data_IF_219383695106
#
_entry.id   IF_219383695106
#
_cell.length_a   1.000
_cell.length_b   1.000
_cell.length_c   1.000
_cell.angle_alpha   90.00
_cell.angle_beta   90.00
_cell.angle_gamma   90.00
#
_symmetry.space_group_name_H-M   'P 1'
#
loop_
_entity.id
_entity.type
_entity.pdbx_description
1 polymer ?
#
# COMPACT_ATOMS: atom_id res chain seq x y z
N UNK A 1 18.82 19.61 -6.98
CA UNK A 1 18.27 19.05 -5.89
C UNK A 1 17.49 20.49 -4.72
N UNK A 2 17.78 21.38 -5.43
CA UNK A 2 16.98 22.71 -4.81
C UNK A 2 16.02 22.74 -6.01
N UNK A 3 16.25 22.55 -6.72
CA UNK A 3 15.10 23.20 -8.08
C UNK A 3 13.92 21.78 -7.36
N UNK A 4 13.75 20.72 -7.10
CA UNK A 4 13.32 19.71 -6.99
C UNK A 4 12.53 20.13 -5.85
N UNK A 5 12.60 20.41 -4.78
CA UNK A 5 12.34 21.03 -3.59
C UNK A 5 11.92 22.30 -3.58
N UNK A 6 11.72 23.10 -4.82
CA UNK A 6 11.26 24.74 -5.08
C UNK A 6 9.84 23.79 -5.69
N UNK A 7 10.33 23.15 -6.68
CA UNK A 7 8.89 22.96 -7.88
C UNK A 7 8.37 22.70 -6.59
N UNK A 8 8.59 20.73 -5.81
CA UNK A 8 7.63 20.33 -5.03
C UNK A 8 7.46 21.22 -4.22
N UNK A 9 7.69 21.93 -3.83
CA UNK A 9 7.08 22.85 -2.26
C UNK A 9 6.18 24.04 -3.10
N UNK A 10 6.61 24.62 -4.31
CA UNK A 10 5.45 25.17 -5.21
C UNK A 10 3.93 24.48 -5.07
N UNK A 11 4.20 23.08 -5.59
CA UNK A 11 3.40 22.17 -6.51
C UNK A 11 2.23 21.63 -5.10
N UNK A 12 2.73 21.77 -3.42
CA UNK A 12 2.18 21.64 -2.38
C UNK A 12 1.83 22.68 -1.43
N UNK A 13 2.51 23.67 -1.93
CA UNK A 13 2.29 25.29 -1.47
C UNK A 13 0.74 25.87 -1.51
N UNK A 14 0.49 25.12 -2.51
CA UNK A 14 -1.21 25.57 -2.75
C UNK A 14 -2.48 24.89 -2.13
N UNK A 15 -1.61 24.12 -1.03
CA UNK A 15 -2.81 23.70 0.43
C UNK A 15 -3.67 22.23 0.20
N UNK A 16 -3.58 21.70 -1.41
CA UNK A 16 -4.46 20.43 -1.27
C UNK A 16 -3.73 19.31 -1.31
N UNK A 17 -4.55 18.23 -0.41
CA UNK A 17 -4.19 16.95 -0.29
C UNK A 17 -5.45 16.81 -1.42
N UNK A 18 -4.13 16.01 -2.86
CA UNK A 18 -4.94 15.51 -3.79
C UNK A 18 -5.35 14.07 -3.39
N UNK A 19 -6.65 14.56 -3.09
CA UNK A 19 -7.66 13.01 -3.37
C UNK A 19 -8.15 12.35 -4.88
N UNK A 20 -7.51 11.48 -4.69
CA UNK A 20 -8.04 10.50 -5.92
C UNK A 20 -9.15 9.16 -5.43
N UNK A 21 -10.07 9.17 -6.41
CA UNK A 21 -10.78 7.94 -5.94
C UNK A 21 -10.34 6.72 -6.47
N UNK A 22 -9.91 5.49 -5.38
CA UNK A 22 -9.58 4.32 -5.69
C UNK A 22 -10.10 3.15 -6.21
N UNK A 23 -9.93 1.97 -6.42
CA UNK A 23 -10.08 0.59 -6.57
C UNK A 23 -9.81 -0.79 -6.03
N UNK A 24 -10.58 -1.91 -5.49
CA UNK A 24 -9.99 -2.75 -5.23
C UNK A 24 -9.84 -3.92 -6.24
N UNK A 25 -8.98 -4.57 -6.31
CA UNK A 25 -8.65 -5.58 -7.46
C UNK A 25 -9.77 -6.85 -7.16
N UNK A 26 -10.76 -6.85 -8.21
CA UNK A 26 -11.67 -7.89 -8.34
C UNK A 26 -11.69 -9.40 -7.69
N UNK A 27 -9.79 -9.37 -7.87
CA UNK A 27 -9.39 -10.76 -7.07
C UNK A 27 -8.52 -10.56 -6.21
N UNK A 28 -8.22 -11.27 -5.42
CA UNK A 28 -7.71 -11.53 -4.40
C UNK A 28 -6.23 -12.48 -4.49
N UNK A 29 -5.30 -11.89 -4.79
CA UNK A 29 -4.00 -12.41 -5.13
C UNK A 29 -3.05 -12.18 -4.30
N UNK A 30 -3.53 -12.56 -2.82
CA UNK A 30 -2.47 -13.18 -1.93
C UNK A 30 -2.32 -11.89 -1.22
N UNK A 31 -2.22 -10.21 -1.65
CA UNK A 31 -2.13 -9.09 -1.13
C UNK A 31 -3.51 -8.48 -1.25
N UNK A 32 -3.70 -7.35 -0.07
CA UNK A 32 -4.70 -6.71 -0.13
C UNK A 32 -4.09 -4.99 -1.05
N UNK A 33 -4.63 -4.93 -1.42
CA UNK A 33 -4.13 -3.18 -2.41
C UNK A 33 -5.02 -2.48 -2.76
N UNK A 34 -4.83 -1.18 -2.64
CA UNK A 34 -5.92 -0.14 -3.37
C UNK A 34 -5.10 0.61 -4.51
N UNK A 35 -6.12 0.79 -5.53
CA UNK A 35 -5.10 1.24 -6.67
C UNK A 35 -5.64 2.72 -6.43
N UNK A 36 -5.06 4.04 -7.23
CA UNK A 36 -5.98 4.69 -7.99
C UNK A 36 -6.23 4.95 -8.79
N UNK A 37 -7.64 4.96 -9.21
CA UNK A 37 -8.64 5.22 -10.44
C UNK A 37 -8.22 5.97 -11.55
N UNK A 38 -7.36 7.35 -10.68
CA UNK A 38 -6.50 7.61 -12.16
C UNK A 38 -5.14 8.00 -11.96
N UNK A 39 -4.28 7.68 -12.66
CA UNK A 39 -3.27 7.77 -12.63
C UNK A 39 -2.38 8.75 -13.33
N UNK A 40 -2.47 10.00 -14.13
CA UNK A 40 -2.18 10.71 -14.63
C UNK A 40 -1.41 11.64 -14.06
N UNK A 41 -1.82 12.07 -12.79
CA UNK A 41 -0.55 12.88 -12.13
C UNK A 41 0.38 12.03 -11.55
N UNK A 42 0.32 10.73 -10.76
CA UNK A 42 1.37 9.67 -10.31
C UNK A 42 2.33 9.30 -11.51
N UNK A 43 1.70 9.69 -12.91
CA UNK A 43 2.79 9.31 -13.90
C UNK A 43 3.67 10.86 -14.37
N UNK A 44 2.90 11.96 -14.53
CA UNK A 44 3.98 12.78 -14.51
C UNK A 44 4.84 13.37 -13.61
N UNK A 45 4.10 12.91 -12.06
CA UNK A 45 5.21 12.64 -11.23
C UNK A 45 6.65 11.96 -11.35
N UNK A 46 6.32 10.71 -11.78
CA UNK A 46 7.07 9.59 -12.14
C UNK A 46 8.48 10.15 -13.03
N UNK A 47 7.70 10.89 -14.31
CA UNK A 47 8.91 11.56 -15.41
C UNK A 47 9.59 12.32 -15.05
N UNK A 48 9.18 13.28 -13.84
CA UNK A 48 9.72 14.59 -13.00
C UNK A 48 11.04 13.93 -12.50
N UNK A 49 10.57 12.63 -11.43
CA UNK A 49 11.67 12.12 -10.43
C UNK A 49 12.51 11.52 -11.50
N UNK A 50 12.29 11.12 -13.05
CA UNK A 50 13.42 10.24 -13.78
C UNK A 50 14.21 10.95 -14.42
N UNK A 51 13.64 12.28 -14.67
CA UNK A 51 14.67 13.28 -15.36
C UNK A 51 15.62 14.21 -14.32
N UNK A 52 15.37 13.84 -12.78
CA UNK A 52 16.19 14.30 -11.71
C UNK A 52 17.17 12.81 -11.22
N UNK A 53 16.66 11.81 -11.57
CA UNK A 53 17.42 10.77 -10.87
C UNK A 53 17.35 9.82 -11.95
N UNK A 54 18.22 9.89 -13.35
CA UNK A 54 18.28 8.89 -14.65
C UNK A 54 18.26 7.48 -13.84
N UNK A 55 19.17 7.08 -13.40
CA UNK A 55 19.29 5.77 -12.58
C UNK A 55 18.01 5.06 -12.42
N UNK A 56 16.54 5.95 -12.36
CA UNK A 56 15.61 5.44 -11.44
C UNK A 56 14.53 5.00 -12.92
N UNK A 57 13.82 4.05 -12.72
CA UNK A 57 12.46 3.42 -13.64
C UNK A 57 11.39 3.73 -12.80
N UNK A 58 10.19 4.08 -14.16
CA UNK A 58 8.86 4.17 -13.21
C UNK A 58 8.30 2.65 -12.70
N UNK A 59 7.39 3.01 -11.70
CA UNK A 59 6.76 1.31 -11.04
C UNK A 59 5.83 1.64 -12.16
N UNK A 60 5.51 0.70 -12.69
CA UNK A 60 4.10 -0.08 -13.66
C UNK A 60 3.25 -0.06 -13.06
N UNK A 61 2.88 -1.02 -12.12
CA UNK A 61 1.86 -1.18 -11.03
C UNK A 61 1.52 -0.49 -9.64
N UNK A 62 0.65 0.88 -9.96
CA UNK A 62 0.81 1.52 -8.95
C UNK A 62 0.00 1.47 -7.68
N UNK A 63 0.05 1.30 -6.57
CA UNK A 63 -0.90 0.57 -5.82
C UNK A 63 -0.53 1.02 -4.18
N UNK A 64 -1.57 0.98 -3.26
CA UNK A 64 -0.98 1.32 -1.81
C UNK A 64 -1.14 -0.15 -1.34
N UNK A 65 -0.47 -0.55 -0.94
CA UNK A 65 -0.46 -2.13 -0.48
C UNK A 65 -1.31 -2.01 1.19
N UNK A 66 -2.38 -2.09 1.81
CA UNK A 66 -2.99 -2.70 2.59
C UNK A 66 -2.49 -3.51 3.73
N UNK A 67 -1.77 -4.37 2.77
CA UNK A 67 -1.48 -5.91 3.71
C UNK A 67 -0.94 -6.58 2.64
N UNK A 68 0.84 -6.83 3.22
CA UNK A 68 1.24 -7.94 2.59
C UNK A 68 0.92 -9.48 2.61
N UNK A 69 1.54 -10.21 1.99
CA UNK A 69 0.76 -11.38 1.42
C UNK A 69 1.28 -12.52 2.41
N UNK A 70 2.23 -12.18 3.28
CA UNK A 70 2.48 -13.36 5.01
C UNK A 70 1.42 -13.21 5.61
N UNK A 71 0.77 -12.09 5.84
CA UNK A 71 -0.41 -11.93 7.02
C UNK A 71 -1.31 -12.75 6.96
N UNK A 72 -2.32 -12.72 5.72
CA UNK A 72 -3.20 -13.63 5.56
C UNK A 72 -3.25 -15.28 6.09
N UNK A 73 -1.92 -15.18 5.55
CA UNK A 73 -1.71 -16.97 5.51
C UNK A 73 -1.25 -17.43 6.95
N UNK A 74 -1.24 -16.23 8.02
CA UNK A 74 -0.87 -16.07 9.60
C UNK A 74 -1.71 -16.38 10.41
N UNK A 75 -3.00 -15.59 9.78
CA UNK A 75 -4.26 -15.59 10.55
C UNK A 75 -5.45 -17.13 10.29
N UNK A 76 -5.55 -17.76 11.41
CA UNK A 76 -6.57 -18.32 11.52
C UNK A 76 -7.43 -18.01 12.50
N UNK A 77 -8.70 -18.53 11.93
CA UNK A 77 -9.87 -18.17 12.61
C UNK A 77 -10.62 -19.37 12.78
N UNK A 78 -10.44 -19.11 14.73
CA UNK A 78 -10.92 -20.30 15.29
C UNK A 78 -11.99 -20.81 15.37
N UNK A 79 -13.28 -19.74 14.49
CA UNK A 79 -14.39 -19.76 14.79
C UNK A 79 -15.22 -20.40 13.59
N UNK A 80 -14.57 -20.73 12.71
CA UNK A 80 -14.55 -20.58 11.23
C UNK A 80 -13.59 -21.80 11.07
N UNK A 81 -14.61 -23.16 10.67
CA UNK A 81 -13.90 -24.05 10.19
C UNK A 81 -14.21 -24.74 8.76
N UNK A 82 -13.26 -24.90 8.34
CA UNK A 82 -13.14 -25.71 6.87
C UNK A 82 -14.03 -26.95 6.82
N UNK A 83 -14.63 -27.88 5.36
CA UNK A 83 -15.14 -28.80 5.73
C UNK A 83 -14.50 -30.16 5.87
N UNK A 84 -13.38 -30.25 7.04
CA UNK A 84 -12.47 -31.44 7.35
C UNK A 84 -12.39 -30.69 8.86
N UNK A 85 -13.03 -29.97 9.38
CA UNK A 85 -12.45 -29.38 10.41
C UNK A 85 -11.64 -28.53 11.31
N UNK A 86 -11.06 -28.07 10.06
CA UNK A 86 -9.69 -27.10 9.94
C UNK A 86 -10.07 -25.54 10.21
N UNK A 87 -9.32 -25.02 11.85
CA UNK A 87 -9.63 -23.31 11.62
C UNK A 87 -9.39 -22.91 9.94
N UNK A 88 -10.00 -21.88 9.23
CA UNK A 88 -9.78 -21.56 8.11
C UNK A 88 -8.50 -20.43 8.02
N UNK A 89 -7.90 -20.59 7.30
CA UNK A 89 -6.99 -19.85 7.12
C UNK A 89 -7.38 -18.54 6.11
N UNK A 90 -6.75 -17.24 6.84
CA UNK A 90 -7.06 -15.61 6.40
C UNK A 90 -7.32 -15.50 4.84
N UNK A 91 -6.06 -16.17 4.17
CA UNK A 91 -6.15 -15.78 2.22
C UNK A 91 -7.40 -16.69 1.52
N UNK A 92 -7.67 -17.99 2.70
CA UNK A 92 -8.90 -18.69 1.92
C UNK A 92 -10.15 -17.66 2.48
N UNK A 93 -10.56 -17.42 3.46
CA UNK A 93 -11.38 -16.50 3.86
C UNK A 93 -11.96 -15.47 2.85
N UNK A 94 -10.27 -14.22 2.88
CA UNK A 94 -10.31 -13.18 1.96
C UNK A 94 -11.06 -14.02 0.43
N UNK A 95 -9.87 -14.93 -0.29
CA UNK A 95 -10.65 -15.44 -1.59
C UNK A 95 -11.79 -16.07 -1.63
N UNK A 96 -12.78 -16.32 -0.58
CA UNK A 96 -13.55 -16.94 -0.63
C UNK A 96 -14.53 -15.53 -0.79
N UNK A 97 -14.58 -14.44 0.09
CA UNK A 97 -14.78 -13.07 0.08
C UNK A 97 -15.03 -12.28 -1.20
N UNK A 98 -13.72 -12.05 -1.52
CA UNK A 98 -13.86 -11.46 -3.19
C UNK A 98 -15.03 -12.22 -4.09
N UNK A 99 -14.65 -13.56 -4.07
CA UNK A 99 -15.60 -14.27 -5.04
C UNK A 99 -17.36 -14.20 -4.75
N UNK A 100 -17.58 -13.33 -3.59
CA UNK A 100 -18.80 -13.55 -3.27
C UNK A 100 -19.86 -12.10 -3.98
N UNK A 101 -21.06 -12.08 -3.35
CA UNK A 101 -21.54 -10.77 -4.08
C UNK A 101 -21.14 -9.41 -2.97
N UNK A 102 -21.33 -9.92 -1.56
CA UNK A 102 -21.02 -8.92 -0.69
C UNK A 102 -19.73 -8.10 -1.01
N UNK A 103 -18.67 -8.91 -1.96
CA UNK A 103 -17.34 -7.82 -2.20
C UNK A 103 -17.92 -6.42 -3.02
N UNK A 104 -18.64 -6.49 -3.42
CA UNK A 104 -19.34 -5.54 -4.92
C UNK A 104 -19.63 -4.41 -3.69
N UNK A 105 -20.15 -4.76 -2.47
CA UNK A 105 -20.52 -3.49 -1.71
C UNK A 105 -19.19 -2.96 -0.56
N UNK A 106 -18.30 -3.45 -1.21
CA UNK A 106 -16.99 -3.12 -0.38
C UNK A 106 -16.41 -1.83 -1.37
N UNK A 107 -16.28 -0.06 -0.90
CA UNK A 107 -15.64 0.83 -1.66
C UNK A 107 -14.37 1.57 -0.42
N UNK A 108 -13.48 1.12 -1.54
CA UNK A 108 -11.90 1.30 -1.03
C UNK A 108 -12.08 3.10 -0.05
N UNK A 109 -11.14 3.69 0.28
CA UNK A 109 -11.48 5.05 0.85
C UNK A 109 -10.36 5.54 -0.16
N UNK A 110 -10.81 7.31 -0.48
CA UNK A 110 -10.06 7.94 -1.38
C UNK A 110 -8.48 7.69 -0.67
N UNK A 111 -7.58 7.86 -1.95
CA UNK A 111 -6.65 8.28 -1.01
C UNK A 111 -5.89 9.42 -1.49
N UNK A 112 -5.33 9.96 -0.05
CA UNK A 112 -4.87 11.46 0.66
C UNK A 112 -3.16 11.57 0.15
N UNK A 113 -3.15 11.92 -1.22
CA UNK A 113 -1.42 12.24 -1.38
C UNK A 113 -0.74 13.28 -0.04
N UNK A 114 0.44 12.77 0.20
CA UNK A 114 1.15 13.39 1.48
C UNK A 114 2.57 13.59 0.46
N UNK A 115 3.68 13.79 1.24
CA UNK A 115 4.83 14.14 1.04
C UNK A 115 5.34 13.27 -0.11
N UNK A 116 6.40 13.50 -0.51
CA UNK A 116 7.22 12.66 -1.30
C UNK A 116 8.41 12.12 -0.54
N UNK A 117 8.64 10.57 -0.55
CA UNK A 117 10.09 10.43 0.42
C UNK A 117 11.11 10.00 -0.64
N UNK A 118 11.96 10.29 -0.69
CA UNK A 118 13.22 9.37 -1.02
C UNK A 118 13.68 8.79 -0.02
N UNK A 119 14.06 7.49 -0.34
CA UNK A 119 14.71 6.66 0.32
C UNK A 119 16.04 5.25 -0.53
N UNK A 120 17.30 5.87 0.69
CA UNK A 120 18.44 5.37 0.07
C UNK A 120 19.05 4.06 0.72
N UNK A 121 19.46 3.30 0.75
CA UNK A 121 19.85 2.05 1.21
C UNK A 121 21.21 1.14 1.12
N UNK A 122 22.64 1.56 0.99
CA UNK A 122 23.42 1.12 -0.32
C UNK A 122 23.54 1.58 -1.54
N UNK A 123 23.55 0.91 -2.41
CA UNK A 123 23.38 1.35 -3.94
C UNK A 123 21.77 1.62 -4.23
N UNK A 124 20.52 0.75 -3.63
CA UNK A 124 19.14 0.93 -3.64
C UNK A 124 19.13 2.33 -3.50
N UNK A 125 17.97 2.37 -4.45
CA UNK A 125 17.02 3.94 -4.04
C UNK A 125 15.46 3.92 -4.18
N UNK A 126 14.53 4.15 -3.92
CA UNK A 126 13.57 4.04 -4.20
C UNK A 126 12.83 5.69 -3.57
N UNK A 127 11.88 5.92 -4.52
CA UNK A 127 10.89 7.31 -3.96
C UNK A 127 9.43 6.69 -3.98
N UNK A 128 8.44 7.38 -3.41
CA UNK A 128 7.17 7.07 -2.81
C UNK A 128 6.71 8.38 -2.45
N UNK A 129 5.15 8.27 -2.64
CA UNK A 129 4.69 9.11 -2.21
C UNK A 129 4.07 9.01 -0.75
N UNK A 130 3.50 9.43 0.34
CA UNK A 130 3.10 9.07 1.64
C UNK A 130 1.34 9.07 1.58
N UNK A 131 0.88 8.06 1.97
CA UNK A 131 -0.60 8.36 1.91
C UNK A 131 -1.39 9.08 3.54
N UNK A 132 -1.97 9.88 3.61
CA UNK A 132 -1.70 10.79 5.11
C UNK A 132 -2.81 10.24 5.75
N UNK A 133 -4.04 9.60 4.76
CA UNK A 133 -5.62 9.21 5.67
C UNK A 133 -5.61 7.98 6.45
N UNK A 134 -3.94 7.38 7.05
CA UNK A 134 -3.73 6.48 7.51
C UNK A 134 -5.15 5.85 8.06
N UNK A 135 -5.66 6.35 8.61
CA UNK A 135 -6.94 6.32 9.52
C UNK A 135 -7.78 5.68 8.85
N UNK A 136 -8.20 5.89 7.37
CA UNK A 136 -9.52 5.53 6.85
C UNK A 136 -8.75 4.12 6.04
N UNK A 137 -7.55 4.32 6.22
CA UNK A 137 -6.82 2.74 5.20
C UNK A 137 -7.29 1.55 6.91
N UNK A 138 -6.96 2.21 7.75
CA UNK A 138 -6.92 1.30 8.83
C UNK A 138 -8.54 0.79 9.31
N UNK A 139 -9.19 1.71 9.27
CA UNK A 139 -10.43 1.50 9.21
C UNK A 139 -11.30 0.31 8.26
N UNK A 140 -11.29 0.72 6.88
CA UNK A 140 -10.96 -0.02 5.80
C UNK A 140 -11.09 -1.03 6.06
N UNK A 141 -9.55 -1.71 6.13
CA UNK A 141 -9.03 -3.06 6.12
C UNK A 141 -9.42 -3.77 7.88
N UNK A 142 -9.85 -2.87 8.62
CA UNK A 142 -10.79 -3.65 9.79
C UNK A 142 -12.00 -4.36 8.99
N UNK A 143 -12.74 -3.04 8.69
CA UNK A 143 -14.20 -3.70 8.41
C UNK A 143 -13.71 -5.12 7.12
N UNK A 144 -13.18 -5.35 6.02
CA UNK A 144 -12.66 -5.85 5.21
C UNK A 144 -12.44 -6.80 6.27
N UNK A 145 -11.70 -7.46 7.10
CA UNK A 145 -11.40 -8.98 7.87
C UNK A 145 -13.17 -8.84 8.91
N UNK A 146 -13.62 -7.81 9.47
CA UNK A 146 -14.96 -8.44 9.93
C UNK A 146 -16.20 -8.74 9.23
N UNK A 147 -16.02 -8.02 7.90
CA UNK A 147 -16.77 -8.93 6.39
C UNK A 147 -16.41 -10.16 6.10
N UNK A 148 -15.19 -10.31 6.34
CA UNK A 148 -14.54 -12.36 6.22
C UNK A 148 -14.60 -13.44 7.39
N UNK A 149 -14.95 -12.66 8.28
CA UNK A 149 -15.21 -13.41 9.88
C UNK A 149 -13.99 -13.32 10.47
N UNK A 150 -12.79 -13.23 9.92
CA UNK A 150 -11.07 -13.13 10.68
C UNK A 150 -11.47 -12.08 11.64
N UNK A 151 -10.96 -12.44 12.83
CA UNK A 151 -10.76 -11.82 14.08
C UNK A 151 -9.62 -10.42 13.97
N UNK A 152 -9.91 -9.15 14.32
CA UNK A 152 -8.86 -8.73 14.65
C UNK A 152 -7.81 -8.61 15.28
N UNK A 153 -7.83 -9.22 16.58
CA UNK A 153 -6.69 -10.04 17.32
C UNK A 153 -5.81 -10.33 16.68
N UNK A 154 -6.33 -11.71 15.85
CA UNK A 154 -5.79 -12.74 15.16
C UNK A 154 -4.52 -11.76 14.36
N UNK A 155 -5.33 -10.55 13.23
CA UNK A 155 -4.75 -9.86 12.30
C UNK A 155 -3.84 -8.99 13.04
N UNK A 156 -3.88 -8.48 14.41
CA UNK A 156 -2.47 -7.74 15.23
C UNK A 156 -1.95 -8.48 15.73
N UNK A 157 -1.76 -9.47 16.01
CA UNK A 157 -0.86 -10.40 16.56
C UNK A 157 -0.09 -10.85 15.27
N UNK A 158 -1.00 -11.80 14.24
CA UNK A 158 0.02 -11.61 12.92
C UNK A 158 1.10 -10.64 12.37
N UNK A 159 0.70 -9.28 12.32
CA UNK A 159 1.48 -7.79 12.07
C UNK A 159 2.38 -7.69 13.04
N UNK A 160 2.46 -7.72 14.49
CA UNK A 160 3.74 -7.94 15.32
C UNK A 160 4.55 -8.60 14.87
N UNK A 161 4.25 -10.03 14.00
CA UNK A 161 5.32 -11.16 13.91
C UNK A 161 6.05 -10.39 12.58
N UNK A 162 5.09 -9.73 11.60
CA UNK A 162 5.81 -9.67 10.66
C UNK A 162 6.40 -8.01 10.46
N UNK A 163 7.76 -8.09 10.41
CA UNK A 163 8.67 -6.52 10.40
C UNK A 163 8.23 -5.63 9.40
N UNK A 164 7.81 -6.30 8.36
CA UNK A 164 7.50 -5.34 7.26
C UNK A 164 5.70 -4.44 7.50
N UNK A 165 5.09 -5.33 8.62
CA UNK A 165 4.17 -4.89 8.90
C UNK A 165 4.31 -3.92 10.04
N UNK A 166 4.59 -4.15 11.27
CA UNK A 166 5.25 -3.08 12.43
C UNK A 166 6.00 -1.85 11.72
N UNK A 167 5.14 -0.85 12.05
CA UNK A 167 5.62 0.29 12.04
C UNK A 167 5.54 0.76 10.67
N UNK A 168 4.90 0.53 9.56
CA UNK A 168 4.46 0.82 7.83
C UNK A 168 3.91 1.56 7.47
N UNK A 169 4.11 2.20 6.37
CA UNK A 169 3.62 3.35 6.66
C UNK A 169 3.00 3.25 4.95
N UNK A 170 1.75 3.79 5.01
CA UNK A 170 1.11 3.29 3.62
C UNK A 170 1.49 4.96 2.72
N UNK A 171 1.87 4.13 1.53
CA UNK A 171 2.34 4.67 0.52
C UNK A 171 2.39 4.16 -0.91
N UNK A 172 2.85 5.00 -2.29
CA UNK A 172 2.67 4.47 -3.60
C UNK A 172 4.17 4.17 -3.88
N UNK A 173 4.76 3.43 -4.03
CA UNK A 173 6.21 3.34 -4.90
C UNK A 173 6.06 4.19 -6.10
N UNK A 174 6.78 4.77 -6.46
CA UNK A 174 6.68 5.92 -7.70
C UNK A 174 7.87 5.25 -8.69
N UNK A 175 9.49 5.64 -8.08
CA UNK A 175 10.39 4.67 -8.97
C UNK A 175 11.25 4.14 -8.06
N UNK A 176 12.19 3.61 -8.92
CA UNK A 176 13.47 2.67 -8.18
C UNK A 176 13.99 2.12 -9.46
N UNK A 177 15.36 1.05 -8.79
CA UNK A 177 16.37 0.96 -9.96
C UNK A 177 15.58 -0.13 -11.24
N UNK A 178 14.82 -0.86 -10.76
CA UNK A 178 13.89 -1.95 -11.74
C UNK A 178 12.91 -2.08 -12.66
N UNK A 179 12.04 -0.86 -12.39
CA UNK A 179 10.47 -0.59 -12.29
C UNK A 179 9.68 -1.43 -11.77
N UNK A 180 10.32 -2.37 -11.01
CA UNK A 180 9.28 -3.48 -10.34
C UNK A 180 9.01 -2.90 -8.98
N UNK A 181 7.37 -3.15 -8.16
CA UNK A 181 7.28 -2.86 -7.19
C UNK A 181 7.65 -3.47 -5.90
N UNK A 182 8.22 -5.02 -6.31
CA UNK A 182 8.57 -5.94 -5.19
C UNK A 182 9.95 -5.04 -4.58
N UNK A 183 11.01 -4.50 -5.71
CA UNK A 183 12.03 -3.95 -5.32
C UNK A 183 12.21 -2.61 -4.43
N UNK A 184 10.82 -2.29 -4.16
CA UNK A 184 10.92 -0.67 -3.79
C UNK A 184 11.48 -1.08 -2.23
N UNK A 185 12.35 0.01 -1.32
CA UNK A 185 13.07 -0.16 -0.51
C UNK A 185 11.87 0.96 0.61
N UNK A 186 11.08 1.93 0.15
CA UNK A 186 10.47 2.49 1.03
C UNK A 186 9.50 1.74 2.18
N UNK A 187 9.44 0.60 2.48
CA UNK A 187 9.40 0.26 3.82
C UNK A 187 10.32 -0.31 4.72
N UNK A 188 11.71 -0.58 3.89
CA UNK A 188 12.26 -1.35 4.81
C UNK A 188 12.69 -0.63 6.16
N UNK A 189 13.05 -1.12 7.45
CA UNK A 189 13.49 0.00 8.36
C UNK A 189 14.83 -0.23 8.14
N UNK A 190 15.29 1.34 8.61
CA UNK A 190 16.44 1.56 8.50
C UNK A 190 16.73 2.81 6.88
N UNK A 191 17.77 2.53 6.63
CA UNK A 191 18.46 3.81 5.63
C UNK A 191 18.29 5.03 5.72
N UNK A 192 18.43 6.13 4.84
CA UNK A 192 18.61 7.34 5.29
C UNK A 192 17.41 8.26 4.16
N UNK A 193 16.69 8.21 4.47
CA UNK A 193 15.34 9.13 4.20
C UNK A 193 15.27 10.35 4.20
N UNK A 194 15.04 11.20 2.99
CA UNK A 194 14.40 12.25 2.97
C UNK A 194 13.02 12.83 2.61
N UNK A 195 12.55 13.48 3.24
CA UNK A 195 11.02 14.13 2.98
C UNK A 195 10.84 15.38 2.06
N UNK A 196 9.93 15.26 1.51
CA UNK A 196 10.32 16.57 0.05
C UNK A 196 9.05 17.32 0.44
#
# INVERSE_FOLDING_TARGET
MQDLIGTWKSFLSEGSFLLTSSELPRKFTGIIQIKPSDNDFLRELQEKIVSIYPGQKPVRNLHVTLLHQSIPKMIYSKSLFDSKGIPLRGDKALKKFFKSEKSKSLFPPFLEFGELGIKSEGEKISTYIKIVNSGDMNKFLSNLYEMTGLDKKDVSAASELEPRESGRIFHISLTNLTGNPGDSIANIRGGKEINL
#
